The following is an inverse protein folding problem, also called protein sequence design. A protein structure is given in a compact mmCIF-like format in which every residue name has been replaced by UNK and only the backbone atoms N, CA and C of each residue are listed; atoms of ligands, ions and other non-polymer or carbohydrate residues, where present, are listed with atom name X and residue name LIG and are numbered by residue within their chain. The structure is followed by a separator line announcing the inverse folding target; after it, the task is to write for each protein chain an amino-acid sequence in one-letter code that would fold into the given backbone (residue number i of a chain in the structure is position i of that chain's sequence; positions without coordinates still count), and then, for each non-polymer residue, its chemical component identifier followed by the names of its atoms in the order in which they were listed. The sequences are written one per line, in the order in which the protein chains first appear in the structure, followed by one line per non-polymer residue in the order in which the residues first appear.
data_IF_111098479151
#
_entry.id   IF_111098479151
#
_cell.length_a   1.000
_cell.length_b   1.000
_cell.length_c   1.000
_cell.angle_alpha   90.00
_cell.angle_beta   90.00
_cell.angle_gamma   90.00
#
_symmetry.space_group_name_H-M   'P 1'
#
loop_
_entity.id
_entity.type
_entity.pdbx_description
1 polymer ?
#
# COMPACT_ATOMS: atom_id res chain seq x y z
N UNK A 1 37.96 -39.19 17.23
CA UNK A 1 37.67 -37.75 17.26
C UNK A 1 36.54 -37.10 16.85
N UNK A 2 36.21 -35.90 17.44
CA UNK A 2 34.50 -35.68 17.44
C UNK A 2 33.43 -35.22 16.48
N UNK A 3 32.41 -35.62 15.74
CA UNK A 3 31.80 -35.02 15.05
C UNK A 3 31.56 -33.65 15.47
N UNK A 4 31.78 -32.44 14.61
CA UNK A 4 31.46 -30.81 14.95
C UNK A 4 30.35 -31.03 14.44
N UNK A 5 29.73 -30.75 15.33
CA UNK A 5 28.22 -29.83 15.72
C UNK A 5 28.04 -28.99 15.03
N UNK A 6 27.54 -28.56 13.94
CA UNK A 6 27.29 -27.25 12.85
C UNK A 6 26.79 -25.93 14.10
N UNK A 7 26.95 -24.77 14.06
CA UNK A 7 26.22 -24.47 15.00
C UNK A 7 25.26 -23.29 14.46
N UNK A 8 25.03 -23.37 13.44
CA UNK A 8 24.25 -22.70 12.61
C UNK A 8 22.65 -23.43 11.74
N UNK A 9 21.79 -22.83 12.95
CA UNK A 9 20.90 -23.33 12.42
C UNK A 9 19.87 -22.76 11.68
N UNK A 10 20.33 -23.56 10.39
CA UNK A 10 19.75 -22.94 8.98
C UNK A 10 18.46 -22.85 9.02
N UNK A 11 17.62 -21.91 7.64
CA UNK A 11 16.18 -21.89 7.63
C UNK A 11 15.32 -23.38 7.57
N UNK A 12 14.63 -24.02 9.20
CA UNK A 12 14.16 -25.22 8.71
C UNK A 12 12.83 -25.52 7.68
N UNK A 13 13.39 -26.46 6.70
CA UNK A 13 12.29 -26.54 5.50
C UNK A 13 10.87 -25.97 5.73
N UNK A 14 10.96 -26.28 7.03
CA UNK A 14 8.44 -25.92 7.52
C UNK A 14 9.05 -24.09 6.75
N UNK A 15 10.06 -23.37 7.27
CA UNK A 15 10.22 -22.00 7.23
C UNK A 15 10.01 -21.41 5.72
N UNK A 16 10.35 -21.96 4.97
CA UNK A 16 10.89 -21.58 3.30
C UNK A 16 9.29 -22.40 2.99
N UNK A 17 8.80 -23.62 3.27
CA UNK A 17 6.87 -23.97 2.95
C UNK A 17 6.33 -22.73 3.56
N UNK A 18 6.10 -22.11 4.54
CA UNK A 18 5.38 -21.27 4.90
C UNK A 18 5.13 -19.76 3.81
N UNK A 19 5.90 -19.57 3.15
CA UNK A 19 6.48 -18.48 2.09
C UNK A 19 6.34 -18.49 1.24
N UNK A 20 6.02 -19.90 0.62
CA UNK A 20 4.85 -20.54 -0.72
C UNK A 20 3.95 -19.68 -1.01
N UNK A 21 4.09 -18.53 -1.95
CA UNK A 21 2.83 -18.00 -2.85
C UNK A 21 1.37 -18.42 -3.16
N UNK A 22 0.42 -18.25 -2.27
CA UNK A 22 -0.66 -19.00 -3.09
C UNK A 22 -1.92 -18.29 -3.36
N UNK A 23 -2.41 -18.47 -4.11
CA UNK A 23 -3.90 -17.66 -4.46
C UNK A 23 -5.21 -18.22 -3.81
N UNK A 24 -5.68 -16.89 -3.66
CA UNK A 24 -7.14 -17.63 -2.37
C UNK A 24 -8.23 -16.07 -2.78
N UNK A 25 -9.23 -16.62 -3.42
CA UNK A 25 -10.35 -16.16 -3.59
C UNK A 25 -11.15 -15.32 -2.18
N UNK A 26 -11.32 -14.30 -2.19
CA UNK A 26 -12.69 -13.84 -1.08
C UNK A 26 -13.55 -12.78 -1.55
N UNK A 27 -14.49 -13.19 -0.85
CA UNK A 27 -15.98 -12.36 -1.21
C UNK A 27 -16.33 -11.56 -0.24
N UNK A 28 -15.54 -10.18 -0.49
CA UNK A 28 -15.23 -9.02 0.80
C UNK A 28 -16.29 -7.99 -0.42
N UNK A 29 -16.42 -6.52 0.62
CA UNK A 29 -16.87 -5.38 -0.07
C UNK A 29 -15.66 -4.64 -0.82
N UNK A 30 -16.56 -3.84 -1.68
CA UNK A 30 -15.64 -2.95 -2.59
C UNK A 30 -14.66 -1.76 -1.94
N UNK A 31 -15.33 -1.61 -0.48
CA UNK A 31 -14.19 -0.55 0.12
C UNK A 31 -13.25 -1.77 1.04
N UNK A 32 -13.11 -2.80 1.30
CA UNK A 32 -12.17 -3.67 1.57
C UNK A 32 -10.82 -4.01 0.27
N UNK A 33 -11.56 -4.10 -0.77
CA UNK A 33 -10.89 -4.08 -1.72
C UNK A 33 -10.21 -2.96 -1.77
N UNK A 34 -10.49 -1.53 -2.37
CA UNK A 34 -9.64 -0.13 -2.47
C UNK A 34 -8.69 -0.05 -1.17
N UNK A 35 -9.23 -0.38 0.17
CA UNK A 35 -8.24 -0.14 1.31
C UNK A 35 -7.16 -1.06 1.19
N UNK A 36 -7.05 -2.11 0.70
CA UNK A 36 -5.82 -3.07 0.75
C UNK A 36 -5.16 -2.33 -0.12
N UNK A 37 -5.86 -2.19 -1.36
CA UNK A 37 -4.82 -1.61 -2.43
C UNK A 37 -4.33 -0.68 -1.89
N UNK A 38 -5.02 0.22 -1.55
CA UNK A 38 -4.16 1.77 -1.03
C UNK A 38 -3.29 1.85 -0.06
N UNK A 39 -3.63 0.95 1.20
CA UNK A 39 -2.86 0.95 2.09
C UNK A 39 -1.08 0.25 1.70
N UNK A 40 -1.60 -0.79 0.45
CA UNK A 40 -0.55 -1.61 -0.16
C UNK A 40 0.57 -0.26 -0.90
N UNK A 41 -0.34 0.58 -1.45
CA UNK A 41 0.61 1.65 -2.46
C UNK A 41 1.19 2.52 -1.25
N UNK A 42 0.35 3.00 -0.40
CA UNK A 42 1.23 4.05 0.23
C UNK A 42 2.63 3.50 1.57
N UNK A 43 1.99 2.21 2.38
CA UNK A 43 3.61 1.34 2.69
C UNK A 43 4.36 1.23 1.95
N UNK A 44 4.09 1.86 0.46
CA UNK A 44 5.57 1.27 -0.80
C UNK A 44 5.32 -0.37 -0.67
N UNK A 45 4.49 -1.20 0.16
CA UNK A 45 4.36 -2.75 -0.08
C UNK A 45 3.82 -3.39 -1.07
N UNK A 46 4.08 -4.65 -1.44
CA UNK A 46 3.30 -5.53 -1.94
C UNK A 46 1.86 -6.16 -1.22
N UNK A 47 0.91 -6.10 -1.83
CA UNK A 47 -0.50 -6.59 -0.80
C UNK A 47 -0.40 -7.69 -0.23
N UNK A 48 0.55 -9.03 -1.10
CA UNK A 48 0.77 -9.98 -0.31
C UNK A 48 1.30 -9.87 1.03
N UNK A 49 2.43 -9.05 1.32
CA UNK A 49 3.24 -8.96 2.19
C UNK A 49 2.54 -7.41 3.26
N UNK A 50 1.07 -6.80 3.17
CA UNK A 50 -0.04 -6.18 3.91
C UNK A 50 -0.63 -7.37 4.87
N UNK A 51 -1.27 -8.41 3.51
CA UNK A 51 -1.92 -9.28 4.29
C UNK A 51 -1.35 -10.12 5.60
N UNK A 52 0.37 -10.74 4.98
CA UNK A 52 1.08 -11.18 5.84
C UNK A 52 1.02 -9.96 7.28
N UNK A 53 1.45 -8.73 7.19
CA UNK A 53 1.36 -8.03 8.55
C UNK A 53 -0.10 -8.10 9.38
N UNK A 54 -1.35 -8.09 8.36
CA UNK A 54 -2.24 -8.11 9.26
C UNK A 54 -2.60 -8.98 9.93
N UNK A 55 -2.26 -10.15 9.38
CA UNK A 55 -2.91 -11.55 9.80
C UNK A 55 -1.64 -12.48 10.86
N UNK A 56 -0.76 -11.86 10.41
CA UNK A 56 0.62 -12.71 11.52
C UNK A 56 0.44 -12.79 12.93
N UNK A 57 -0.26 -11.68 13.47
CA UNK A 57 -0.15 -11.88 14.96
C UNK A 57 -1.84 -12.83 14.88
N UNK A 58 -2.18 -14.07 15.09
CA UNK A 58 -3.28 -15.08 15.54
C UNK A 58 -3.38 -14.63 16.89
N UNK A 59 -3.15 -14.18 17.97
CA UNK A 59 -3.84 -13.63 19.08
C UNK A 59 -4.54 -12.43 18.45
N UNK A 60 -4.24 -11.08 18.00
CA UNK A 60 -5.08 -10.26 17.36
C UNK A 60 -5.92 -10.66 16.13
N UNK A 61 -5.68 -12.00 15.19
CA UNK A 61 -6.93 -12.34 14.76
C UNK A 61 -7.91 -13.27 14.97
N UNK A 62 -7.64 -13.88 16.94
CA UNK A 62 -8.55 -14.59 17.55
C UNK A 62 -9.36 -13.24 18.60
N UNK A 63 -8.56 -12.05 18.60
CA UNK A 63 -9.71 -11.82 19.55
C UNK A 63 -10.56 -11.22 18.36
N UNK A 64 -10.11 -10.91 17.23
CA UNK A 64 -11.20 -10.04 16.20
C UNK A 64 -12.72 -10.88 16.05
N UNK A 65 -12.23 -12.39 15.36
CA UNK A 65 -13.06 -13.30 15.33
C UNK A 65 -14.20 -13.58 16.67
N UNK A 66 -13.65 -13.40 17.70
CA UNK A 66 -14.62 -13.14 18.83
C UNK A 66 -15.43 -12.01 18.97
N UNK A 67 -15.26 -10.59 18.27
CA UNK A 67 -16.23 -9.89 17.98
C UNK A 67 -16.68 -10.00 16.38
N UNK A 68 -16.71 -10.75 15.95
CA UNK A 68 -17.49 -10.34 14.66
C UNK A 68 -19.25 -10.82 14.82
N UNK A 69 -19.45 -9.82 14.20
CA UNK A 69 -21.11 -9.82 13.89
C UNK A 69 -21.50 -10.45 12.29
N UNK A 70 -21.47 -11.95 12.84
CA UNK A 70 -21.91 -12.55 11.42
C UNK A 70 -23.27 -12.20 10.66
N UNK A 71 -23.95 -11.76 11.41
CA UNK A 71 -25.50 -10.93 10.69
C UNK A 71 -24.82 -9.80 9.79
N UNK A 72 -24.50 -8.97 10.38
CA UNK A 72 -23.70 -7.84 9.63
C UNK A 72 -22.86 -8.07 8.42
N UNK A 73 -21.77 -9.08 8.77
CA UNK A 73 -21.26 -9.27 7.56
C UNK A 73 -22.17 -10.40 6.65
N UNK A 74 -23.74 -10.75 6.54
CA UNK A 74 -23.89 -11.31 5.32
C UNK A 74 -25.08 -9.92 5.31
N UNK A 75 -25.23 -8.66 5.38
CA UNK A 75 -25.48 -7.94 4.63
C UNK A 75 -24.68 -6.89 3.97
N UNK A 76 -23.41 -7.27 3.91
CA UNK A 76 -22.49 -6.41 3.30
C UNK A 76 -22.56 -7.00 1.35
N UNK A 77 -22.69 -6.02 0.79
CA UNK A 77 -22.51 -6.09 -0.85
C UNK A 77 -21.22 -6.66 -1.27
N UNK A 78 -20.68 -7.96 -1.91
CA UNK A 78 -19.95 -8.58 -1.91
C UNK A 78 -19.35 -8.44 -3.22
N UNK A 79 -17.91 -8.04 -3.48
CA UNK A 79 -17.58 -9.09 -4.73
C UNK A 79 -16.60 -10.16 -5.00
N UNK A 80 -15.77 -10.45 -5.85
CA UNK A 80 -15.26 -11.71 -5.57
C UNK A 80 -13.83 -10.96 -6.00
N UNK A 81 -13.08 -10.87 -4.93
CA UNK A 81 -11.74 -10.82 -5.42
C UNK A 81 -10.66 -11.79 -4.99
N UNK A 82 -9.70 -11.97 -6.58
CA UNK A 82 -8.47 -13.00 -6.09
C UNK A 82 -6.87 -12.19 -5.32
N UNK A 83 -6.06 -12.61 -4.51
CA UNK A 83 -5.25 -12.13 -4.04
C UNK A 83 -4.19 -13.38 -4.38
N UNK A 84 -2.80 -12.61 -4.18
CA UNK A 84 -1.47 -13.82 -3.72
C UNK A 84 -1.14 -13.77 -2.31
N UNK A 85 -1.15 -14.33 -1.72
CA UNK A 85 -0.86 -14.82 -0.20
C UNK A 85 0.20 -15.68 0.35
N UNK A 86 0.93 -15.48 1.17
CA UNK A 86 1.84 -16.48 1.99
C UNK A 86 0.50 -18.28 2.56
N UNK A 87 1.24 -18.90 2.13
CA UNK A 87 0.26 -20.39 2.85
C UNK A 87 0.62 -19.86 4.18
N UNK A 88 1.21 -19.42 4.88
CA UNK A 88 1.06 -19.13 6.49
C UNK A 88 -0.19 -18.33 6.65
N UNK A 89 -0.61 -17.31 6.14
CA UNK A 89 -1.48 -16.39 6.08
C UNK A 89 -3.00 -17.21 6.19
N UNK A 90 -3.18 -18.16 4.79
CA UNK A 90 -4.20 -18.86 4.75
C UNK A 90 -4.50 -19.98 5.71
N UNK A 91 -3.17 -20.62 6.35
CA UNK A 91 -3.11 -21.36 7.69
C UNK A 91 -4.02 -21.23 8.45
N UNK A 92 -3.58 -19.84 9.00
CA UNK A 92 -3.86 -18.91 9.96
C UNK A 92 -5.21 -18.53 9.68
N UNK A 93 -5.87 -18.28 9.03
CA UNK A 93 -7.04 -17.91 8.58
C UNK A 93 -7.98 -19.37 8.55
N UNK A 94 -7.78 -20.35 8.04
CA UNK A 94 -8.35 -21.60 8.01
C UNK A 94 -8.51 -21.81 9.49
N UNK A 95 -7.72 -22.11 10.31
CA UNK A 95 -7.42 -22.32 12.18
C UNK A 95 -8.67 -21.58 12.55
N UNK A 96 -8.36 -20.30 12.43
CA UNK A 96 -9.94 -19.35 13.07
C UNK A 96 -10.47 -19.44 12.69
N UNK A 97 -11.31 -19.94 11.23
CA UNK A 97 -12.27 -20.01 10.55
C UNK A 97 -13.10 -21.57 11.48
N UNK A 98 -11.86 -22.46 11.58
CA UNK A 98 -12.76 -23.67 11.84
C UNK A 98 -13.03 -23.89 13.08
N UNK A 99 -12.15 -22.62 13.82
CA UNK A 99 -12.44 -22.71 15.38
C UNK A 99 -13.75 -21.98 15.97
N UNK A 100 -13.96 -21.16 15.14
CA UNK A 100 -14.92 -19.89 15.82
C UNK A 100 -16.41 -20.75 14.82
N UNK A 101 -16.43 -21.47 13.46
CA UNK A 101 -17.09 -21.71 12.58
C UNK A 101 -17.47 -20.53 11.90
N UNK A 102 -16.96 -19.38 10.99
CA UNK A 102 -16.76 -18.21 10.53
C UNK A 102 -16.25 -18.76 8.86
N UNK A 103 -16.93 -17.87 8.04
CA UNK A 103 -16.15 -17.36 6.92
C UNK A 103 -14.59 -16.67 6.99
N UNK A 104 -13.70 -17.07 5.93
CA UNK A 104 -12.61 -16.21 6.00
C UNK A 104 -12.80 -14.68 5.62
N UNK A 105 -13.86 -15.14 4.17
CA UNK A 105 -14.19 -13.76 3.94
C UNK A 105 -14.56 -12.27 5.32
N UNK A 106 -15.25 -13.05 5.96
CA UNK A 106 -15.31 -12.22 7.77
C UNK A 106 -13.83 -12.07 8.56
N UNK A 107 -13.22 -12.61 8.28
CA UNK A 107 -12.17 -12.43 8.96
C UNK A 107 -11.19 -10.77 7.94
N UNK A 108 -11.66 -11.46 7.07
CA UNK A 108 -10.72 -10.69 5.94
C UNK A 108 -11.26 -9.41 5.88
N UNK A 109 -12.40 -8.87 5.77
CA UNK A 109 -13.19 -7.77 5.92
C UNK A 109 -13.13 -6.92 7.28
N UNK A 110 -13.04 -7.99 8.54
CA UNK A 110 -13.10 -6.88 9.32
C UNK A 110 -11.58 -6.81 10.09
N UNK A 111 -10.60 -7.53 9.69
CA UNK A 111 -9.31 -7.46 10.01
C UNK A 111 -8.67 -5.86 9.12
N UNK A 112 -9.38 -5.73 7.48
CA UNK A 112 -9.30 -4.03 6.53
C UNK A 112 -9.40 -3.37 7.64
N UNK A 113 -11.00 -3.65 8.25
CA UNK A 113 -11.64 -2.34 8.92
C UNK A 113 -10.54 -1.76 10.11
N UNK A 114 -9.81 -2.54 10.94
CA UNK A 114 -8.50 -2.11 11.42
C UNK A 114 -7.87 -1.32 10.91
N UNK A 115 -7.44 -1.29 9.67
CA UNK A 115 -6.77 -0.66 9.13
C UNK A 115 -7.23 1.22 8.82
N UNK A 116 -8.53 1.19 9.41
CA UNK A 116 -9.34 2.33 9.39
C UNK A 116 -8.43 3.85 10.47
N UNK A 117 -7.77 3.44 11.07
CA UNK A 117 -6.49 4.49 11.60
C UNK A 117 -5.57 4.71 10.83
N UNK A 118 -4.81 3.80 10.34
CA UNK A 118 -3.62 4.16 8.93
C UNK A 118 -4.44 4.76 7.93
N UNK A 119 -5.84 4.72 7.63
CA UNK A 119 -6.57 5.41 6.61
C UNK A 119 -6.41 6.64 7.09
N UNK A 120 -7.02 6.97 8.07
CA UNK A 120 -7.55 7.87 8.29
C UNK A 120 -6.33 8.80 8.58
N UNK A 121 -5.17 8.46 8.89
CA UNK A 121 -3.65 9.36 9.12
C UNK A 121 -3.42 9.60 8.17
N UNK A 122 -3.03 8.37 6.86
CA UNK A 122 -3.21 8.68 5.28
C UNK A 122 -3.97 9.92 4.80
N UNK A 123 -5.12 9.65 4.82
CA UNK A 123 -5.99 11.20 4.64
C UNK A 123 -5.54 12.32 4.80
N UNK A 124 -5.25 12.95 5.89
CA UNK A 124 -4.54 13.98 6.75
C UNK A 124 -3.08 14.39 5.74
N UNK A 125 -2.39 13.05 5.76
CA UNK A 125 -1.34 13.22 4.82
C UNK A 125 -1.57 14.19 3.56
N UNK A 126 -2.50 13.06 2.84
CA UNK A 126 -2.79 13.41 1.49
C UNK A 126 -3.29 14.59 1.66
N UNK A 127 -3.99 15.63 1.83
CA UNK A 127 -4.45 16.53 2.15
C UNK A 127 -3.13 17.68 1.93
N UNK A 128 -2.47 17.59 2.95
CA UNK A 128 -1.26 18.14 3.57
C UNK A 128 -0.37 17.96 1.75
N UNK A 129 -0.16 16.96 1.14
CA UNK A 129 0.66 16.86 0.17
C UNK A 129 -0.43 17.43 -0.99
N UNK A 130 -1.19 18.13 -1.18
CA UNK A 130 -2.10 18.56 -2.19
C UNK A 130 -1.51 19.94 -2.00
N UNK A 131 -1.50 20.65 -0.97
CA UNK A 131 -0.83 21.38 -0.51
C UNK A 131 0.64 22.09 -0.98
N UNK A 132 1.27 21.18 -0.52
CA UNK A 132 2.53 20.83 -1.24
C UNK A 132 2.89 20.97 -2.70
N UNK A 133 1.83 20.28 -3.23
CA UNK A 133 2.23 20.00 -4.81
C UNK A 133 1.78 21.66 -5.67
N UNK A 134 0.88 21.82 -4.77
CA UNK A 134 0.91 23.56 -5.48
C UNK A 134 1.82 24.75 -5.47
N UNK A 135 2.56 24.49 -4.03
CA UNK A 135 3.56 25.10 -3.90
C UNK A 135 4.77 24.86 -4.61
N UNK A 136 5.04 23.62 -5.18
CA UNK A 136 6.16 22.75 -5.37
C UNK A 136 5.44 23.51 -7.42
N UNK A 137 4.66 23.29 -8.08
CA UNK A 137 3.73 23.77 -9.33
C UNK A 137 4.17 25.14 -9.34
N UNK A 138 3.93 25.79 -8.66
CA UNK A 138 3.84 27.61 -8.13
C UNK A 138 5.69 27.57 -8.73
N UNK A 139 6.57 27.07 -7.38
CA UNK A 139 8.05 27.15 -7.70
C UNK A 139 8.63 26.67 -8.84
N UNK A 140 7.74 26.07 -9.55
CA UNK A 140 8.41 25.42 -10.92
C UNK A 140 7.62 26.62 -11.69
N UNK A 141 6.62 27.13 -11.93
CA UNK A 141 6.44 28.24 -12.90
C UNK A 141 7.13 29.34 -12.73
N UNK A 142 7.37 29.90 -11.10
CA UNK A 142 8.72 30.73 -11.51
C UNK A 142 10.08 30.69 -11.79
N UNK A 143 10.36 29.52 -11.70
CA UNK A 143 11.44 28.83 -12.89
C UNK A 143 11.55 28.91 -13.90
N UNK A 144 10.45 29.02 -14.74
CA UNK A 144 10.20 28.91 -15.92
C UNK A 144 10.16 30.16 -16.55
N UNK A 145 9.26 31.30 -15.53
CA UNK A 145 9.67 32.59 -15.91
C UNK A 145 11.27 33.44 -15.53
N UNK A 146 12.28 32.85 -14.91
CA UNK A 146 13.37 32.89 -14.70
C UNK A 146 14.44 32.95 -16.31
N UNK A 147 13.63 31.27 -16.34
CA UNK A 147 14.41 30.67 -18.00
C UNK A 147 13.86 31.90 -19.17
N UNK A 148 12.75 32.30 -19.27
CA UNK A 148 12.38 33.10 -20.23
C UNK A 148 12.55 34.70 -20.40
N UNK A 149 13.28 34.93 -18.82
CA UNK A 149 13.91 35.92 -18.80
C UNK A 149 15.20 35.99 -19.35
N UNK A 150 16.35 34.58 -18.73
CA UNK A 150 17.29 34.43 -19.14
C UNK A 150 17.58 34.39 -20.77
N UNK A 151 16.31 33.91 -21.41
CA UNK A 151 16.59 33.53 -22.75
C UNK A 151 16.27 34.85 -23.74
N UNK A 152 15.87 35.80 -23.08
CA UNK A 152 15.51 37.32 -23.22
C UNK A 152 16.77 37.71 -23.35
N UNK A 153 17.83 38.00 -22.87
CA UNK A 153 18.85 38.89 -22.59
C UNK A 153 20.14 38.22 -22.76
N UNK A 154 20.23 36.07 -23.08
CA UNK A 154 21.28 35.77 -23.27
C UNK A 154 21.05 35.10 -24.81
N UNK A 155 19.74 35.04 -25.26
CA UNK A 155 19.82 34.27 -26.44
C UNK A 155 19.67 32.70 -26.09
N UNK A 156 18.77 31.89 -26.63
CA UNK A 156 18.31 30.33 -26.51
C UNK A 156 19.80 29.33 -26.29
N UNK A 157 20.50 29.62 -27.04
CA UNK A 157 22.15 29.02 -27.90
C UNK A 157 22.92 29.16 -26.38
N UNK A 158 22.51 30.25 -25.60
CA UNK A 158 23.80 30.57 -24.00
C UNK A 158 24.25 29.41 -23.54
N UNK A 159 25.04 28.66 -23.33
CA UNK A 159 25.37 27.46 -22.26
C UNK A 159 24.70 27.91 -21.16
N UNK A 160 24.47 29.04 -20.42
CA UNK A 160 23.70 29.41 -18.91
C UNK A 160 21.88 28.89 -19.39
N UNK A 161 21.80 29.19 -20.41
CA UNK A 161 20.33 29.08 -20.70
C UNK A 161 19.91 27.91 -20.99
N UNK A 162 21.02 26.60 -21.83
CA UNK A 162 20.66 25.23 -21.44
C UNK A 162 20.80 24.65 -20.61
N UNK A 163 21.58 24.78 -19.66
CA UNK A 163 21.41 24.58 -18.29
C UNK A 163 20.32 24.84 -17.76
N UNK A 164 19.82 25.86 -17.56
CA UNK A 164 18.50 26.05 -17.13
C UNK A 164 17.11 25.30 -17.49
N UNK A 165 17.38 24.69 -19.22
CA UNK A 165 16.52 24.24 -20.05
C UNK A 165 16.70 22.87 -19.46
N UNK A 166 17.63 22.29 -18.82
CA UNK A 166 17.51 20.95 -18.31
C UNK A 166 17.44 20.81 -17.17
N UNK A 167 17.50 21.94 -16.32
CA UNK A 167 16.77 21.45 -14.62
C UNK A 167 15.11 21.67 -15.08
N UNK A 168 14.81 22.40 -15.88
CA UNK A 168 13.15 22.41 -15.91
C UNK A 168 12.40 21.39 -16.42
N UNK A 169 13.26 20.75 -17.40
CA UNK A 169 12.75 19.33 -18.23
C UNK A 169 12.47 18.54 -16.84
N UNK A 170 13.84 18.03 -15.76
CA UNK A 170 14.06 17.45 -14.66
C UNK A 170 12.27 17.74 -13.95
N UNK A 171 12.46 19.19 -13.63
CA UNK A 171 11.20 19.66 -13.14
C UNK A 171 9.75 18.80 -13.18
N UNK A 172 9.58 19.32 -14.78
CA UNK A 172 8.62 19.10 -15.56
C UNK A 172 7.69 17.36 -15.24
N UNK A 173 9.50 16.75 -15.41
CA UNK A 173 8.86 15.06 -14.69
C UNK A 173 8.87 14.95 -13.70
N UNK A 174 9.41 15.53 -12.72
CA UNK A 174 8.98 15.46 -11.44
C UNK A 174 6.95 15.96 -11.04
N UNK A 175 7.02 16.86 -11.63
CA UNK A 175 5.55 17.64 -11.77
C UNK A 175 4.51 16.18 -12.24
N UNK A 176 5.00 15.64 -13.04
CA UNK A 176 4.37 14.76 -13.90
C UNK A 176 3.99 13.59 -12.54
N UNK A 177 5.21 12.97 -11.93
CA UNK A 177 5.75 11.71 -11.55
C UNK A 177 4.79 12.42 -9.85
N UNK A 178 4.81 13.52 -9.53
CA UNK A 178 3.84 13.64 -8.00
C UNK A 178 2.38 13.69 -8.41
N UNK A 179 2.00 14.53 -10.01
CA UNK A 179 0.32 14.40 -10.03
C UNK A 179 -0.24 13.01 -10.09
N UNK A 180 1.04 11.87 -11.05
CA UNK A 180 0.31 10.15 -11.17
C UNK A 180 0.19 9.84 -10.04
N UNK A 181 1.55 10.03 -8.29
CA UNK A 181 1.52 9.67 -7.38
C UNK A 181 -0.44 10.45 -6.17
N UNK A 182 -0.48 11.83 -7.02
CA UNK A 182 -1.70 11.61 -6.23
C UNK A 182 -2.98 11.51 -6.91
N UNK A 183 -3.00 11.35 -7.68
CA UNK A 183 -4.47 11.13 -8.57
C UNK A 183 -4.53 9.49 -8.71
N UNK A 184 -3.27 8.58 -8.33
CA UNK A 184 -3.78 7.13 -7.64
C UNK A 184 -4.23 7.13 -6.18
N UNK A 185 -3.86 8.30 -5.34
CA UNK A 185 -3.97 8.65 -4.20
C UNK A 185 -5.50 8.95 -3.95
N UNK A 186 -6.45 9.74 -5.01
CA UNK A 186 -7.89 10.15 -4.76
C UNK A 186 -8.77 9.08 -4.07
N UNK A 187 -8.23 8.28 -4.41
CA UNK A 187 -9.05 6.74 -3.25
C UNK A 187 -9.51 6.63 -2.37
N UNK A 188 -8.47 7.65 -1.61
CA UNK A 188 -8.79 7.61 -0.63
C UNK A 188 -9.98 9.00 0.01
N UNK A 189 -10.20 9.91 -0.81
CA UNK A 189 -11.57 11.28 -0.53
C UNK A 189 -12.60 10.24 -0.39
N UNK A 190 -12.69 8.89 -0.72
CA UNK A 190 -14.29 8.30 -0.85
C UNK A 190 -14.03 7.85 0.60
N UNK A 191 -13.22 7.00 1.36
CA UNK A 191 -13.45 6.53 2.11
C UNK A 191 -14.15 6.46 3.57
#
# INVERSE_FOLDING_TARGET
MPKIEDPFPGPTMFNLRGKQSVRATFKISQRAIDAIGMVAVHMGIKQKSLFDHIIEDLEALDALAQTIQIRKFKQIERKQKTYVLSRKTIDALEAISETYGMPRDALVEYSVQKLGSIISSEKLKHEERKILQKEITDYFDHGRLLYQKAVSILGEDDPFCRRIEKALLACRKTEEDINDFLEKSKVLEGF
#
